data_IF_899814574334
#
_entry.id   IF_899814574334
#
_cell.length_a   1.000
_cell.length_b   1.000
_cell.length_c   1.000
_cell.angle_alpha   90.00
_cell.angle_beta   90.00
_cell.angle_gamma   90.00
#
_symmetry.space_group_name_H-M   'P 1'
#
loop_
_entity.id
_entity.type
_entity.pdbx_description
1 polymer ?
#
# COMPACT_ATOMS: atom_id res chain seq x y z
N UNK A 1 -19.33 -0.32 -4.25
CA UNK A 1 -18.46 0.31 -3.60
C UNK A 1 -17.20 0.30 -4.13
N UNK A 2 -16.48 1.00 -4.59
CA UNK A 2 -15.36 1.83 -5.00
C UNK A 2 -14.14 2.18 -4.19
N UNK A 3 -12.83 1.04 -4.04
CA UNK A 3 -11.99 1.87 -3.23
C UNK A 3 -10.64 2.56 -3.46
N UNK A 4 -10.65 4.01 -3.58
CA UNK A 4 -9.36 4.31 -4.62
C UNK A 4 -8.30 4.16 -3.33
N UNK A 5 -7.22 3.80 -3.94
CA UNK A 5 -5.85 3.58 -3.64
C UNK A 5 -4.61 4.09 -4.60
N UNK A 6 -3.80 4.50 -3.12
CA UNK A 6 -2.09 4.90 -3.69
C UNK A 6 -1.51 3.60 -3.59
N UNK A 7 -0.04 3.73 -3.65
CA UNK A 7 0.99 2.64 -3.75
C UNK A 7 2.05 3.63 -3.29
N UNK A 8 2.44 2.71 -2.03
CA UNK A 8 4.07 2.71 -1.43
C UNK A 8 4.87 3.04 -2.55
N UNK A 9 6.46 3.24 -2.18
CA UNK A 9 7.35 2.71 -2.90
C UNK A 9 8.31 1.75 -2.29
N UNK A 10 7.36 1.21 -1.08
CA UNK A 10 7.62 -0.20 -0.46
C UNK A 10 6.68 -1.53 -0.80
N UNK A 11 5.42 -0.98 -1.69
CA UNK A 11 4.99 -1.65 -2.11
C UNK A 11 3.15 -1.90 -0.66
N UNK A 12 3.43 -1.04 0.04
CA UNK A 12 2.25 -0.23 0.72
C UNK A 12 0.76 -0.35 -0.10
N UNK A 13 -0.26 0.13 1.02
CA UNK A 13 -1.10 0.57 0.44
C UNK A 13 -2.21 0.57 1.89
N UNK A 14 -2.80 2.08 2.18
CA UNK A 14 -3.27 2.13 3.36
C UNK A 14 -2.20 2.90 4.52
N UNK A 15 -2.53 1.73 5.72
CA UNK A 15 -1.23 1.51 6.65
C UNK A 15 -0.80 0.40 6.49
N UNK A 16 -1.04 -0.57 5.66
CA UNK A 16 -0.47 -1.58 5.85
C UNK A 16 1.09 -1.80 5.10
N UNK A 17 1.68 -1.97 6.03
CA UNK A 17 3.04 -1.95 6.21
C UNK A 17 4.04 -2.90 5.56
N UNK A 18 5.30 -3.12 5.21
CA UNK A 18 6.13 -4.49 4.79
C UNK A 18 6.63 -5.10 6.70
N UNK A 19 6.64 -6.50 6.80
CA UNK A 19 6.68 -7.07 8.05
C UNK A 19 5.70 -6.90 8.80
N UNK A 20 4.92 -5.83 9.14
CA UNK A 20 3.78 -5.73 9.63
C UNK A 20 2.45 -5.88 9.79
N UNK A 21 1.77 -5.88 8.44
CA UNK A 21 0.37 -6.75 7.62
C UNK A 21 0.09 -8.16 7.70
N UNK A 22 -0.90 -8.37 8.24
CA UNK A 22 -1.01 -9.90 7.88
C UNK A 22 -2.11 -9.29 7.23
N UNK A 23 -2.45 -10.47 5.95
CA UNK A 23 -3.78 -10.22 4.86
C UNK A 23 -4.84 -11.00 5.78
N UNK A 24 -5.17 -11.39 6.55
CA UNK A 24 -6.69 -11.75 7.29
C UNK A 24 -6.81 -10.28 8.21
N UNK A 25 -6.21 -9.20 8.23
CA UNK A 25 -6.89 -8.46 9.48
C UNK A 25 -8.24 -7.35 8.64
N UNK A 26 -8.79 -7.18 9.80
CA UNK A 26 -9.75 -6.29 9.31
C UNK A 26 -9.35 -5.02 9.69
N UNK A 27 -10.28 -4.19 9.78
CA UNK A 27 -10.00 -2.72 10.33
C UNK A 27 -9.36 -2.83 11.85
N UNK A 28 -7.84 -2.36 12.12
CA UNK A 28 -7.32 -2.77 13.12
C UNK A 28 -6.15 -1.23 13.50
N UNK A 29 -6.25 -1.72 14.79
CA UNK A 29 -5.12 -0.34 15.67
C UNK A 29 -3.91 -1.08 15.38
N UNK A 30 -2.68 -0.25 15.10
CA UNK A 30 -1.31 -0.57 15.15
C UNK A 30 -0.29 0.31 15.90
N UNK A 31 0.35 0.44 16.67
CA UNK A 31 1.29 0.80 17.45
C UNK A 31 2.53 1.22 16.56
N UNK A 32 2.63 2.60 17.18
CA UNK A 32 3.78 3.15 16.21
C UNK A 32 5.10 3.28 16.79
N UNK A 33 6.16 2.05 16.55
CA UNK A 33 7.12 2.02 16.88
C UNK A 33 8.08 2.10 16.31
N UNK A 34 9.09 2.37 17.18
CA UNK A 34 10.91 2.16 16.29
C UNK A 34 10.62 3.04 14.59
N UNK A 35 11.36 2.48 13.32
CA UNK A 35 11.11 2.94 12.31
C UNK A 35 9.58 3.88 11.55
N UNK A 36 8.73 3.20 12.36
CA UNK A 36 7.83 3.38 11.91
C UNK A 36 6.96 4.88 12.31
N UNK A 37 8.07 5.43 13.40
CA UNK A 37 7.89 7.09 14.34
C UNK A 37 8.58 8.09 12.78
N UNK A 38 9.54 7.61 12.16
CA UNK A 38 10.35 8.27 11.03
C UNK A 38 8.93 8.04 9.30
N UNK A 39 8.68 7.04 9.22
CA UNK A 39 7.60 6.64 8.32
C UNK A 39 6.37 7.51 8.53
N UNK A 40 6.02 7.65 9.81
CA UNK A 40 4.43 8.73 9.71
C UNK A 40 4.67 9.71 9.84
N UNK A 41 6.01 9.79 10.50
CA UNK A 41 6.37 11.74 11.12
C UNK A 41 6.13 12.21 9.00
N UNK A 42 7.08 12.11 8.05
CA UNK A 42 7.62 12.23 7.21
C UNK A 42 6.30 12.43 5.85
N UNK A 43 5.50 10.92 6.26
CA UNK A 43 4.33 10.32 5.12
C UNK A 43 3.16 11.24 5.54
N UNK A 44 3.06 11.37 6.83
CA UNK A 44 1.49 11.92 6.89
C UNK A 44 1.39 12.90 7.63
N UNK A 45 2.46 13.63 8.18
CA UNK A 45 2.23 14.80 9.37
C UNK A 45 3.39 15.96 8.65
N UNK A 46 4.02 15.71 7.76
CA UNK A 46 4.79 16.74 7.14
C UNK A 46 6.16 17.16 7.86
N UNK A 47 6.61 15.69 8.50
CA UNK A 47 7.67 15.79 9.25
C UNK A 47 7.79 15.96 10.69
N UNK A 48 6.59 16.23 10.96
CA UNK A 48 6.59 17.03 12.76
C UNK A 48 6.28 15.82 13.52
N UNK A 49 7.72 15.22 14.20
CA UNK A 49 7.53 14.18 15.28
C UNK A 49 7.07 14.46 16.06
N UNK A 50 6.57 15.76 16.53
CA UNK A 50 5.66 16.10 18.07
C UNK A 50 4.16 16.02 17.60
N UNK A 51 3.45 15.56 16.36
CA UNK A 51 2.43 15.08 15.72
C UNK A 51 2.10 13.65 16.20
N UNK A 52 3.07 12.98 16.22
CA UNK A 52 3.36 11.06 16.21
C UNK A 52 2.32 10.78 17.18
N UNK A 53 0.95 10.16 16.76
CA UNK A 53 0.14 9.57 18.09
C UNK A 53 1.19 8.06 17.93
N UNK A 54 0.76 7.78 19.60
CA UNK A 54 0.81 5.98 19.87
C UNK A 54 0.60 5.19 19.23
N UNK A 55 -0.40 5.24 18.36
CA UNK A 55 -0.93 4.49 17.56
C UNK A 55 -1.76 4.72 16.42
N UNK A 56 -1.82 4.37 14.88
CA UNK A 56 -3.02 4.38 13.80
C UNK A 56 -4.28 3.46 13.77
N UNK A 57 -5.11 3.97 13.22
CA UNK A 57 -5.84 2.99 12.34
C UNK A 57 -6.32 2.80 11.27
N UNK A 58 -6.21 1.23 10.61
CA UNK A 58 -6.26 1.21 9.29
C UNK A 58 -7.17 0.10 8.77
N UNK A 59 -7.60 -0.01 7.29
CA UNK A 59 -8.47 -0.76 6.76
C UNK A 59 -7.25 -1.75 6.27
N UNK A 60 -7.45 -2.80 7.15
CA UNK A 60 -6.50 -4.21 6.66
C UNK A 60 -6.61 -4.69 5.58
N UNK A 61 -5.60 -6.07 5.36
CA UNK A 61 -6.12 -6.24 3.52
C UNK A 61 -7.80 -6.64 3.51
N UNK A 62 -7.53 -7.54 4.46
CA UNK A 62 -9.40 -8.47 4.50
C UNK A 62 -10.68 -7.51 4.55
N UNK A 63 -10.39 -6.02 5.30
CA UNK A 63 -11.33 -5.18 4.78
C UNK A 63 -11.14 -4.26 3.54
N UNK A 64 -10.47 -4.10 2.93
CA UNK A 64 -10.12 -3.94 1.57
C UNK A 64 -10.43 -4.50 0.51
N UNK A 65 -10.23 -5.79 0.71
CA UNK A 65 -10.52 -7.06 -0.49
C UNK A 65 -12.19 -7.19 -0.29
N UNK A 66 -12.83 -6.86 0.80
CA UNK A 66 -14.37 -6.51 0.61
C UNK A 66 -14.83 -5.74 -0.17
N UNK A 67 -14.11 -4.51 -0.61
CA UNK A 67 -14.58 -3.64 -1.91
C UNK A 67 -15.39 -4.52 -2.99
N UNK A 68 -16.04 -3.89 -3.82
CA UNK A 68 -16.74 -4.56 -5.11
C UNK A 68 -15.71 -3.77 -5.94
N UNK A 69 -15.23 -2.92 -6.05
CA UNK A 69 -13.89 -2.70 -7.05
C UNK A 69 -12.76 -2.13 -6.44
N UNK A 70 -11.33 -2.18 -6.88
CA UNK A 70 -10.36 -1.45 -6.31
C UNK A 70 -10.34 -0.68 -7.60
N UNK A 71 -9.68 0.35 -7.18
CA UNK A 71 -9.14 1.43 -8.05
C UNK A 71 -7.59 1.83 -7.47
N UNK A 72 -6.17 0.95 -8.19
CA UNK A 72 -4.99 1.97 -7.66
C UNK A 72 -4.53 2.82 -8.95
N UNK A 73 -4.10 4.38 -8.23
CA UNK A 73 -3.20 5.17 -8.81
C UNK A 73 -1.85 5.60 -8.76
N UNK A 74 -1.35 5.55 -9.58
CA UNK A 74 0.13 5.14 -9.04
C UNK A 74 0.82 5.77 -9.89
N UNK A 75 1.85 7.00 -9.74
CA UNK A 75 2.51 8.32 -10.46
C UNK A 75 4.03 8.32 -10.16
N UNK A 76 4.76 8.71 -10.77
CA UNK A 76 6.57 8.75 -10.62
C UNK A 76 7.09 7.49 -10.71
N UNK A 77 8.64 8.05 -11.19
CA UNK A 77 9.79 7.05 -11.80
C UNK A 77 10.03 6.17 -10.18
N UNK A 78 9.75 6.63 -9.21
CA UNK A 78 9.72 6.40 -7.39
C UNK A 78 9.14 4.76 -7.17
N UNK A 79 7.97 5.02 -7.87
CA UNK A 79 7.17 3.56 -7.82
C UNK A 79 7.46 2.66 -8.74
N UNK A 80 8.03 2.57 -9.78
CA UNK A 80 7.92 1.97 -11.03
C UNK A 80 8.38 0.03 -10.44
N UNK A 81 9.33 0.00 -10.00
CA UNK A 81 9.82 -1.12 -8.81
C UNK A 81 8.67 -1.64 -7.88
N UNK A 82 7.89 -0.71 -7.22
CA UNK A 82 7.51 -1.16 -6.70
C UNK A 82 5.70 -1.23 -7.16
N UNK A 83 5.58 -1.07 -8.58
CA UNK A 83 4.37 -1.53 -8.99
C UNK A 83 4.26 -2.75 -9.64
N UNK A 84 5.70 -2.92 -9.92
CA UNK A 84 6.50 -4.26 -10.91
C UNK A 84 5.90 -5.15 -9.48
N UNK A 85 6.77 -5.21 -8.53
CA UNK A 85 6.46 -6.16 -7.90
C UNK A 85 5.41 -6.45 -7.15
N UNK A 86 4.31 -5.27 -7.16
CA UNK A 86 2.95 -5.93 -6.71
C UNK A 86 2.02 -6.20 -8.20
N UNK A 87 2.56 -6.00 -9.01
CA UNK A 87 1.74 -6.59 -10.41
C UNK A 87 2.15 -7.85 -10.98
N UNK A 88 3.76 -8.51 -10.61
CA UNK A 88 4.39 -9.25 -11.62
C UNK A 88 4.83 -10.15 -10.55
N UNK A 89 5.01 -9.97 -8.89
CA UNK A 89 5.53 -10.93 -8.35
C UNK A 89 5.19 -11.26 -7.89
N UNK A 90 5.14 -12.31 -6.88
CA UNK A 90 4.48 -13.60 -5.96
C UNK A 90 3.76 -12.38 -4.67
N UNK A 91 2.72 -12.77 -4.19
CA UNK A 91 1.81 -12.40 -3.22
C UNK A 91 2.40 -12.51 -2.40
N UNK A 92 3.04 -11.67 -1.54
CA UNK A 92 3.67 -11.93 -0.17
C UNK A 92 3.25 -11.02 0.88
N UNK A 93 3.27 -10.99 1.89
CA UNK A 93 3.15 -9.89 2.89
C UNK A 93 4.31 -8.97 3.10
N UNK A 94 5.89 -8.82 2.66
CA UNK A 94 6.71 -8.54 2.32
C UNK A 94 6.34 -7.32 1.29
N UNK A 95 5.71 -7.83 0.58
CA UNK A 95 5.02 -6.61 -0.28
C UNK A 95 3.62 -6.35 -0.35
N UNK A 96 2.68 -5.80 0.71
CA UNK A 96 1.54 -5.71 0.96
C UNK A 96 0.35 -5.79 -0.38
N UNK A 97 0.47 -4.66 -0.95
CA UNK A 97 0.13 -4.25 -2.23
C UNK A 97 -0.19 -5.45 -3.51
N UNK A 98 0.97 -6.86 -3.07
CA UNK A 98 0.72 -7.70 -4.27
C UNK A 98 -0.79 -8.46 -3.27
N UNK A 99 -1.08 -9.05 -2.64
CA UNK A 99 -2.15 -9.30 -2.54
C UNK A 99 -3.72 -8.71 -3.48
N UNK A 100 -3.48 -7.69 -3.59
CA UNK A 100 -4.63 -6.80 -4.51
C UNK A 100 -4.74 -7.76 -6.02
N UNK A 101 -3.36 -8.92 -6.15
CA UNK A 101 -3.79 -9.34 -7.69
C UNK A 101 -4.57 -9.79 -7.36
N UNK A 102 -4.93 -10.61 -6.26
CA UNK A 102 -6.34 -11.84 -6.10
C UNK A 102 -7.31 -11.33 -6.08
N UNK A 103 -7.71 -10.20 -6.33
CA UNK A 103 -9.10 -9.05 -6.23
C UNK A 103 -9.85 -9.40 -7.78
N UNK A 104 -11.13 -9.82 -8.03
CA UNK A 104 -11.95 -10.60 -9.22
C UNK A 104 -12.24 -9.12 -10.00
N UNK A 105 -12.06 -7.62 -9.27
CA UNK A 105 -12.05 -5.97 -9.85
C UNK A 105 -11.19 -5.84 -9.63
N UNK A 106 -10.10 -5.50 -10.11
CA UNK A 106 -8.79 -4.40 -9.85
C UNK A 106 -8.44 -3.66 -10.85
N UNK A 107 -8.46 -2.33 -10.77
CA UNK A 107 -8.03 -1.65 -11.95
C UNK A 107 -6.80 -0.58 -11.64
N UNK A 108 -5.69 -0.61 -12.34
CA UNK A 108 -4.53 0.46 -12.28
C UNK A 108 -4.76 1.40 -13.25
N UNK A 109 -4.07 2.70 -13.03
CA UNK A 109 -3.63 3.72 -13.36
C UNK A 109 -2.83 4.20 -13.32
N UNK A 110 -1.69 4.12 -13.98
CA UNK A 110 0.03 4.44 -13.76
C UNK A 110 0.08 5.81 -14.78
N UNK A 111 1.09 6.40 -14.75
CA UNK A 111 1.95 7.27 -15.52
C UNK A 111 2.78 6.22 -16.27
N UNK A 112 3.32 6.91 -17.31
CA UNK A 112 4.64 6.00 -17.92
C UNK A 112 5.88 5.73 -16.69
N UNK A 113 5.77 6.99 -16.33
CA UNK A 113 7.39 6.67 -15.25
C UNK A 113 7.24 5.71 -14.57
N UNK A 114 6.02 5.52 -13.70
CA UNK A 114 5.76 4.25 -12.63
C UNK A 114 5.52 3.20 -13.26
N UNK A 115 5.02 2.83 -14.67
CA UNK A 115 4.78 1.92 -15.54
C UNK A 115 6.01 1.42 -15.96
N UNK A 116 7.61 2.31 -15.79
CA UNK A 116 8.70 1.78 -16.94
C UNK A 116 9.08 0.51 -16.99
N UNK A 117 8.83 -0.13 -15.49
CA UNK A 117 9.52 -1.51 -15.03
C UNK A 117 8.71 -2.32 -15.61
N UNK A 118 7.12 -2.14 -16.06
CA UNK A 118 6.49 -3.21 -16.11
C UNK A 118 6.63 -4.32 -17.54
N UNK A 119 6.95 -5.70 -17.11
CA UNK A 119 6.88 -6.06 -18.76
C UNK A 119 5.44 -6.21 -19.75
N UNK A 120 4.99 -5.56 -20.78
CA UNK A 120 3.81 -5.46 -20.83
C UNK A 120 4.12 -6.80 -21.81
N UNK A 121 3.28 -7.36 -22.08
CA UNK A 121 3.63 -8.74 -23.02
C UNK A 121 3.00 -8.00 -24.38
#
# INVERSE_FOLDING_TARGET
>A
MVVVLGLGVDGHFCGNLPNTTHFHEQTVEFPIQGEMVDIVAHGELGGDFSLVPDSYVTMGPKSIMAAKNLLIIVSGAGKAQALKNVLQGPVTEDVPASVLQLHPSLMVIADKAAAAELALG
#
